data_IF_598755232390
#
_entry.id   IF_598755232390
#
_cell.length_a   1.000
_cell.length_b   1.000
_cell.length_c   1.000
_cell.angle_alpha   90.00
_cell.angle_beta   90.00
_cell.angle_gamma   90.00
#
_symmetry.space_group_name_H-M   'P 1'
#
loop_
_entity.id
_entity.type
_entity.pdbx_description
1 polymer ?
#
# COMPACT_ATOMS: atom_id res chain seq x y z
N UNK A 1 -9.36 2.38 27.09
CA UNK A 1 -8.54 1.34 27.19
C UNK A 1 -10.30 0.33 26.23
N UNK A 2 -11.11 0.35 26.96
CA UNK A 2 -12.44 0.08 25.70
C UNK A 2 -12.93 0.76 24.43
N UNK A 3 -12.35 1.89 24.17
CA UNK A 3 -12.65 2.98 23.10
C UNK A 3 -12.06 2.42 22.10
N UNK A 4 -10.71 1.90 22.30
CA UNK A 4 -9.65 1.59 20.74
C UNK A 4 -9.53 0.61 20.72
N UNK A 5 -10.31 -0.81 21.32
CA UNK A 5 -10.47 -2.08 21.05
C UNK A 5 -11.37 -2.47 19.75
N UNK A 6 -12.42 -1.93 19.77
CA UNK A 6 -13.60 -2.09 18.45
C UNK A 6 -12.96 -2.12 17.01
N UNK A 7 -12.14 -0.39 16.92
CA UNK A 7 -11.90 0.05 15.80
C UNK A 7 -10.40 -0.92 15.37
N UNK A 8 -9.56 -1.52 16.08
CA UNK A 8 -8.60 -2.27 16.02
C UNK A 8 -9.08 -3.95 15.54
N UNK A 9 -10.51 -4.28 15.97
CA UNK A 9 -10.65 -5.60 16.20
C UNK A 9 -11.14 -5.75 14.90
N UNK A 10 -12.25 -4.80 14.42
CA UNK A 10 -12.54 -4.60 12.97
C UNK A 10 -11.26 -4.16 12.01
N UNK A 11 -10.26 -3.17 11.90
CA UNK A 11 -9.51 -3.13 11.08
C UNK A 11 -8.28 -4.76 11.10
N UNK A 12 -8.22 -5.43 11.90
CA UNK A 12 -7.77 -7.20 11.26
C UNK A 12 -8.40 -7.29 11.11
N UNK A 13 -9.83 -7.63 11.06
CA UNK A 13 -10.90 -8.44 10.38
C UNK A 13 -10.67 -7.99 8.96
N UNK A 14 -10.70 -7.01 8.24
CA UNK A 14 -10.59 -6.14 7.41
C UNK A 14 -9.36 -6.40 6.41
N UNK A 15 -7.84 -6.58 7.10
CA UNK A 15 -6.84 -6.38 6.58
C UNK A 15 -6.80 -8.34 6.37
N UNK A 16 -7.19 -9.15 7.73
CA UNK A 16 -7.36 -10.32 6.61
C UNK A 16 -8.42 -10.55 5.95
N UNK A 17 -9.01 -10.39 5.95
CA UNK A 17 -10.43 -10.25 4.45
C UNK A 17 -9.47 -10.00 3.17
N UNK A 18 -8.98 -8.56 2.96
CA UNK A 18 -8.28 -8.04 2.23
C UNK A 18 -7.34 -9.03 1.32
N UNK A 19 -6.68 -9.84 2.56
CA UNK A 19 -5.65 -10.43 2.46
C UNK A 19 -5.71 -11.87 1.85
N UNK A 20 -6.91 -12.59 1.98
CA UNK A 20 -7.56 -13.72 1.50
C UNK A 20 -7.70 -13.16 0.35
N UNK A 21 -8.59 -12.43 -0.13
CA UNK A 21 -8.83 -11.36 -1.10
C UNK A 21 -7.71 -11.50 -2.17
N UNK A 22 -6.56 -10.58 -2.28
CA UNK A 22 -5.21 -10.68 -2.54
C UNK A 22 -4.95 -12.61 -3.23
N UNK A 23 -4.99 -12.95 -2.14
CA UNK A 23 -4.27 -14.29 -2.78
C UNK A 23 -4.85 -15.40 -3.24
N UNK A 24 -6.71 -15.08 -3.20
CA UNK A 24 -7.49 -15.80 -3.76
C UNK A 24 -7.43 -15.69 -5.23
N UNK A 25 -7.76 -14.15 -5.44
CA UNK A 25 -7.91 -14.10 -6.63
C UNK A 25 -7.48 -13.05 -7.62
N UNK A 26 -6.42 -12.05 -7.00
CA UNK A 26 -5.70 -11.13 -7.54
C UNK A 26 -4.29 -11.62 -8.05
N UNK A 27 -3.66 -12.52 -7.69
CA UNK A 27 -2.41 -13.27 -7.82
C UNK A 27 -2.26 -13.79 -9.62
N UNK A 28 -3.52 -13.95 -10.26
CA UNK A 28 -3.24 -13.98 -11.72
C UNK A 28 -3.73 -12.38 -12.28
N UNK A 29 -4.09 -11.35 -11.75
CA UNK A 29 -4.11 -9.80 -12.14
C UNK A 29 -2.96 -9.20 -12.42
N UNK A 30 -2.70 -8.87 -13.93
CA UNK A 30 -1.45 -7.65 -14.42
C UNK A 30 -1.41 -6.61 -13.77
N UNK A 31 -2.19 -6.37 -13.68
CA UNK A 31 -2.31 -5.23 -13.00
C UNK A 31 -2.04 -5.13 -11.52
N UNK A 32 -2.50 -6.63 -10.64
CA UNK A 32 -2.40 -6.52 -9.67
C UNK A 32 -0.71 -6.39 -9.41
N UNK A 33 0.08 -7.86 -10.38
CA UNK A 33 1.22 -8.06 -10.55
C UNK A 33 2.19 -6.69 -10.59
N UNK A 34 2.00 -5.90 -11.39
CA UNK A 34 2.26 -4.56 -12.10
C UNK A 34 2.66 -3.41 -10.48
N UNK A 35 1.25 -3.35 -9.87
CA UNK A 35 1.37 -2.78 -8.81
C UNK A 35 2.55 -3.33 -8.06
N UNK A 36 2.61 -4.29 -7.40
CA UNK A 36 3.23 -4.87 -6.31
C UNK A 36 4.72 -5.10 -6.53
N UNK A 37 5.07 -5.02 -7.81
CA UNK A 37 6.28 -4.63 -8.39
C UNK A 37 7.14 -3.24 -8.43
N UNK A 38 6.01 -2.18 -8.69
CA UNK A 38 6.20 -1.00 -8.72
C UNK A 38 6.11 -0.32 -7.10
N UNK A 39 5.63 -1.25 -6.32
CA UNK A 39 5.35 -1.01 -4.34
C UNK A 39 7.00 -1.52 -4.15
N UNK A 40 7.06 -2.96 -4.14
CA UNK A 40 8.75 -3.63 -4.31
C UNK A 40 9.89 -2.79 -4.52
N UNK A 41 9.88 -2.46 -5.34
CA UNK A 41 10.68 -1.06 -6.03
C UNK A 41 10.88 0.06 -5.70
N UNK A 42 10.10 1.17 -5.39
CA UNK A 42 10.04 1.48 -4.33
C UNK A 42 10.18 2.01 -3.40
N UNK A 43 9.45 0.54 -2.12
CA UNK A 43 10.20 0.09 -0.60
C UNK A 43 11.40 -0.31 -0.64
N UNK A 44 12.16 -0.87 -1.48
CA UNK A 44 13.47 -0.63 -1.57
C UNK A 44 14.45 0.30 -1.41
N UNK A 45 13.68 1.42 -2.41
CA UNK A 45 14.73 2.12 -2.64
C UNK A 45 14.45 3.61 -1.43
N UNK A 46 13.24 3.94 -1.19
CA UNK A 46 12.63 4.42 0.06
C UNK A 46 11.76 3.35 1.08
N UNK A 47 12.53 3.00 1.79
CA UNK A 47 12.16 2.11 2.83
C UNK A 47 11.51 3.09 4.34
N UNK A 48 12.44 4.04 4.17
CA UNK A 48 11.36 4.81 5.53
C UNK A 48 9.75 5.93 4.81
N UNK A 49 9.45 5.91 3.36
CA UNK A 49 8.11 6.59 3.08
C UNK A 49 7.75 5.50 2.38
N UNK A 50 7.75 4.72 2.27
CA UNK A 50 6.32 3.36 1.66
C UNK A 50 7.06 1.99 2.45
N UNK A 51 6.37 1.99 3.68
CA UNK A 51 6.84 0.54 4.22
C UNK A 51 5.60 -0.38 3.87
N UNK A 52 5.51 -1.43 3.81
CA UNK A 52 4.65 -2.76 3.33
C UNK A 52 3.69 -2.85 4.41
N UNK A 53 2.43 -2.89 4.12
CA UNK A 53 1.24 -3.25 4.71
C UNK A 53 1.46 -4.44 5.42
N UNK A 54 2.06 -5.59 5.21
CA UNK A 54 2.74 -6.96 6.07
C UNK A 54 3.61 -6.88 6.75
N UNK A 55 4.53 -6.26 6.49
CA UNK A 55 5.79 -5.56 7.64
C UNK A 55 5.11 -4.61 8.66
N UNK A 56 4.08 -3.85 8.54
CA UNK A 56 3.61 -3.18 9.22
C UNK A 56 2.51 -3.94 10.25
N UNK A 57 1.76 -4.95 9.90
CA UNK A 57 0.99 -5.54 10.50
C UNK A 57 1.41 -6.54 11.51
N UNK A 58 3.06 -7.32 10.74
CA UNK A 58 3.22 -8.56 11.69
C UNK A 58 4.81 -8.17 12.41
N UNK A 59 5.55 -6.87 12.15
CA UNK A 59 6.74 -6.55 12.99
C UNK A 59 6.38 -5.33 13.81
N UNK A 60 5.43 -4.91 13.60
CA UNK A 60 4.55 -3.40 14.59
C UNK A 60 3.94 -3.71 15.43
N UNK A 61 4.05 -2.88 17.18
CA UNK A 61 2.73 -3.29 18.01
C UNK A 61 1.82 -1.46 17.62
N UNK A 62 1.90 -1.38 16.63
CA UNK A 62 1.04 0.21 16.04
C UNK A 62 -0.45 -0.41 15.87
N UNK A 63 -1.43 0.17 16.00
CA UNK A 63 -2.87 -0.17 16.13
C UNK A 63 -3.05 -0.67 14.81
N UNK A 64 -3.48 -1.62 14.39
CA UNK A 64 -3.90 -2.16 13.26
C UNK A 64 -5.05 -0.86 12.54
N UNK A 65 -5.75 -0.27 13.36
CA UNK A 65 -7.07 0.84 12.31
C UNK A 65 -5.40 2.03 11.71
N UNK A 66 -4.27 2.31 12.12
CA UNK A 66 -3.19 2.96 11.26
C UNK A 66 -2.91 2.72 10.72
N UNK A 67 -2.52 0.82 10.48
CA UNK A 67 -2.16 -0.06 8.84
C UNK A 67 -3.21 0.44 7.87
N UNK A 68 -4.24 0.11 8.53
CA UNK A 68 -5.49 0.30 7.59
C UNK A 68 -5.65 0.95 7.09
N UNK A 69 -5.53 2.55 7.54
CA UNK A 69 -5.70 3.69 7.19
C UNK A 69 -4.43 3.76 6.57
N UNK A 70 -3.13 3.69 6.58
CA UNK A 70 -2.09 3.66 5.57
C UNK A 70 -2.30 2.96 4.28
N UNK A 71 -2.43 1.58 4.65
CA UNK A 71 -3.07 1.18 3.62
C UNK A 71 -3.71 1.54 2.31
N UNK A 72 -4.79 2.15 3.00
CA UNK A 72 -6.09 3.07 1.98
C UNK A 72 -5.44 4.03 1.19
N UNK A 73 -4.30 4.61 2.20
CA UNK A 73 -3.88 5.85 1.41
C UNK A 73 -3.09 5.17 0.31
N UNK A 74 -1.72 4.13 0.50
CA UNK A 74 -1.03 3.61 -0.32
C UNK A 74 -1.81 3.42 -1.60
N UNK A 75 -2.94 2.68 -1.28
CA UNK A 75 -3.96 2.35 -2.52
C UNK A 75 -4.60 3.27 -3.29
N UNK A 76 -4.89 4.52 -2.69
CA UNK A 76 -5.07 5.33 -3.07
C UNK A 76 -3.73 6.21 -4.79
N UNK A 77 -2.77 6.29 -4.20
CA UNK A 77 -1.59 6.58 -4.40
C UNK A 77 -1.27 5.59 -5.71
N UNK A 78 -1.64 4.35 -5.46
CA UNK A 78 -0.92 3.21 -6.41
C UNK A 78 -1.88 3.19 -7.57
N UNK A 79 -3.40 3.53 -7.12
CA UNK A 79 -4.46 4.31 -8.38
C UNK A 79 -4.08 4.95 -9.25
N UNK A 80 -3.60 6.37 -8.58
CA UNK A 80 -2.95 7.00 -9.33
C UNK A 80 -2.16 6.49 -10.66
N UNK A 81 -0.82 6.07 -10.07
CA UNK A 81 0.13 5.41 -10.65
C UNK A 81 -0.12 4.78 -11.42
N UNK A 82 -1.26 3.60 -11.32
CA UNK A 82 -1.37 2.49 -12.40
C UNK A 82 -2.33 3.28 -13.40
N UNK A 83 -2.92 4.56 -13.30
CA UNK A 83 -3.34 5.24 -14.35
C UNK A 83 -2.19 6.02 -15.35
N UNK A 84 -1.48 5.95 -15.31
CA UNK A 84 -0.58 6.56 -15.74
C UNK A 84 -0.44 5.66 -17.20
N UNK A 85 -0.40 6.58 -18.30
CA UNK A 85 -0.28 6.36 -19.30
C UNK A 85 0.77 5.37 -20.05
N UNK A 86 1.13 4.20 -20.34
CA UNK A 86 2.22 3.49 -20.69
C UNK A 86 2.96 3.41 -19.52
N UNK A 87 2.34 2.83 -18.06
CA UNK A 87 2.48 2.61 -16.99
C UNK A 87 3.42 0.80 -17.21
N UNK A 88 2.88 0.49 -17.62
CA UNK A 88 3.75 -1.09 -17.81
C UNK A 88 5.15 -0.81 -18.35
N UNK A 89 5.58 0.29 -18.92
CA UNK A 89 7.06 0.38 -19.60
C UNK A 89 7.80 1.32 -19.12
N UNK A 90 7.22 2.21 -18.27
CA UNK A 90 7.87 3.44 -17.69
C UNK A 90 7.93 3.30 -15.83
N UNK A 91 6.94 2.28 -15.77
CA UNK A 91 6.77 1.95 -14.03
C UNK A 91 8.04 1.97 -13.04
N UNK A 92 9.18 1.53 -13.87
CA UNK A 92 10.93 1.88 -13.45
C UNK A 92 11.57 3.26 -13.44
N UNK A 93 10.79 4.21 -14.30
CA UNK A 93 11.13 5.52 -14.63
C UNK A 93 11.70 6.37 -13.29
N UNK A 94 12.27 7.52 -13.68
CA UNK A 94 12.44 8.70 -12.26
C UNK A 94 11.10 9.05 -12.26
N UNK A 95 9.94 9.48 -13.69
CA UNK A 95 8.97 9.87 -13.59
C UNK A 95 7.75 9.58 -12.92
N UNK A 96 8.01 7.87 -12.72
CA UNK A 96 6.88 7.60 -11.65
C UNK A 96 7.19 7.56 -10.58
N UNK A 97 8.80 7.29 -10.17
CA UNK A 97 9.12 7.89 -9.21
C UNK A 97 8.56 9.22 -8.02
N UNK A 98 9.50 10.53 -9.50
CA UNK A 98 8.63 11.55 -8.62
C UNK A 98 7.77 11.86 -8.40
N UNK A 99 6.38 10.91 -9.22
CA UNK A 99 5.34 11.33 -9.09
C UNK A 99 4.82 10.92 -7.77
N UNK A 100 5.11 9.30 -7.38
CA UNK A 100 5.13 8.96 -5.90
C UNK A 100 5.72 9.54 -4.85
N UNK A 101 6.45 10.35 -4.89
CA UNK A 101 7.07 11.39 -4.34
C UNK A 101 5.94 12.24 -3.47
N UNK A 102 5.85 12.93 -4.51
CA UNK A 102 4.99 13.88 -5.04
C UNK A 102 3.79 14.01 -4.24
N UNK A 103 3.03 12.74 -4.61
CA UNK A 103 1.18 12.36 -3.98
C UNK A 103 1.94 12.36 -2.77
N UNK A 104 3.24 11.24 -1.90
CA UNK A 104 3.37 11.39 -0.51
C UNK A 104 3.48 12.42 0.30
N UNK A 105 4.16 13.47 -0.46
CA UNK A 105 4.62 14.83 -0.12
C UNK A 105 3.09 15.61 -0.22
N UNK A 106 2.04 15.45 -1.20
CA UNK A 106 1.05 16.48 -0.88
C UNK A 106 -0.10 15.99 -0.06
N UNK A 107 0.30 14.76 0.91
CA UNK A 107 -0.75 13.97 1.92
C UNK A 107 -0.48 14.18 3.13
N UNK A 108 0.87 13.89 3.51
CA UNK A 108 1.89 14.19 4.62
C UNK A 108 0.72 15.20 5.30
N UNK A 109 0.03 15.29 6.40
CA UNK A 109 -0.61 16.10 7.51
C UNK A 109 0.43 16.32 8.83
#
# INVERSE_FOLDING_TARGET
>A
YEKSRKPNADAIAELSYRNFMEMSSKTADPNFLLQKKIEKHFADKFPEKWIPLYSRVTFSNRPYAEALSLGDFQDTIMKEILNIKNIETIWNSAEVENKMLALLDKNSF
#
